data_IF_417726031175
#
_entry.id   IF_417726031175
#
_cell.length_a   1.000
_cell.length_b   1.000
_cell.length_c   1.000
_cell.angle_alpha   90.00
_cell.angle_beta   90.00
_cell.angle_gamma   90.00
#
_symmetry.space_group_name_H-M   'P 1'
#
loop_
_entity.id
_entity.type
_entity.pdbx_description
1 polymer ?
#
# COMPACT_ATOMS: atom_id res chain seq x y z
N UNK A 1 5.27 13.27 17.32
CA UNK A 1 6.16 11.85 16.73
C UNK A 1 6.61 11.17 17.74
N UNK A 2 5.92 9.86 18.28
CA UNK A 2 6.17 9.51 19.61
C UNK A 2 7.36 8.59 19.25
N UNK A 3 8.83 8.57 19.76
CA UNK A 3 9.61 7.86 19.38
C UNK A 3 9.49 5.78 20.03
N UNK A 4 8.69 5.47 19.58
CA UNK A 4 8.34 4.14 20.58
C UNK A 4 9.64 3.63 20.19
N UNK A 5 9.97 2.62 21.51
CA UNK A 5 11.33 2.19 22.35
C UNK A 5 11.93 1.36 21.12
N UNK A 6 13.33 1.34 21.31
CA UNK A 6 14.46 1.04 20.70
C UNK A 6 13.61 -0.25 20.20
N UNK A 7 13.73 -0.63 18.73
CA UNK A 7 13.18 -1.54 17.80
C UNK A 7 14.20 -2.44 17.63
N UNK A 8 13.93 -3.81 17.58
CA UNK A 8 14.84 -4.82 16.97
C UNK A 8 15.48 -4.00 15.41
N UNK A 9 14.62 -3.70 15.05
CA UNK A 9 15.00 -3.12 13.58
C UNK A 9 16.58 -1.81 13.87
N UNK A 10 15.78 -1.07 14.28
CA UNK A 10 16.83 0.20 14.43
C UNK A 10 18.08 -0.40 15.10
N UNK A 11 18.47 -1.10 15.84
CA UNK A 11 19.78 -1.70 16.79
C UNK A 11 20.35 -2.21 15.69
N UNK A 12 19.59 -3.15 15.11
CA UNK A 12 20.20 -3.73 14.12
C UNK A 12 20.70 -3.19 12.88
N UNK A 13 20.43 -2.38 12.57
CA UNK A 13 20.46 -1.29 11.39
C UNK A 13 22.37 -0.44 11.85
N UNK A 14 21.82 0.24 13.04
CA UNK A 14 22.98 0.61 13.73
C UNK A 14 24.18 0.01 13.84
N UNK A 15 23.87 -1.41 14.12
CA UNK A 15 25.65 -2.41 14.36
C UNK A 15 26.14 -2.80 12.65
N UNK A 16 25.24 -2.78 11.83
CA UNK A 16 25.47 -3.28 10.75
C UNK A 16 26.43 -1.63 10.14
N UNK A 17 26.02 -0.31 10.06
CA UNK A 17 26.53 0.60 9.73
C UNK A 17 27.51 0.87 10.47
N UNK A 18 27.97 0.62 11.56
CA UNK A 18 28.71 0.83 12.42
C UNK A 18 30.07 -0.39 11.85
N UNK A 19 29.72 -1.55 11.81
CA UNK A 19 30.59 -2.75 11.23
C UNK A 19 30.89 -2.32 9.91
N UNK A 20 30.19 -1.37 9.37
CA UNK A 20 30.67 -0.93 7.95
C UNK A 20 31.79 0.34 8.32
N UNK A 21 32.11 0.50 8.85
CA UNK A 21 32.67 1.98 9.29
C UNK A 21 31.83 2.92 9.24
N UNK A 22 30.50 3.19 9.02
CA UNK A 22 29.81 4.52 9.21
C UNK A 22 29.30 4.99 10.85
N UNK A 23 29.02 5.99 11.08
CA UNK A 23 28.84 6.81 12.08
C UNK A 23 27.04 7.13 11.50
N UNK A 24 26.15 6.41 12.04
CA UNK A 24 24.55 7.24 11.43
C UNK A 24 24.36 8.57 12.37
N UNK A 25 24.23 9.79 12.23
CA UNK A 25 23.67 10.72 13.03
C UNK A 25 22.10 10.36 13.53
N UNK A 26 21.28 9.80 12.88
CA UNK A 26 19.93 9.37 13.03
C UNK A 26 19.38 8.35 13.03
N UNK A 27 18.81 7.65 12.99
CA UNK A 27 18.33 6.03 12.36
C UNK A 27 16.49 6.67 12.79
N UNK A 28 15.81 6.24 11.41
CA UNK A 28 14.18 6.69 11.38
C UNK A 28 13.81 5.25 11.15
N UNK A 29 12.85 4.83 12.15
CA UNK A 29 12.17 3.39 11.79
C UNK A 29 10.55 3.48 12.03
N UNK A 30 9.48 3.27 10.92
CA UNK A 30 8.27 3.08 10.97
C UNK A 30 7.44 1.44 11.26
N UNK A 31 6.76 1.27 11.92
CA UNK A 31 6.27 0.20 11.88
C UNK A 31 4.65 0.32 11.43
N UNK A 32 4.55 -0.03 9.91
CA UNK A 32 3.43 -0.15 9.54
C UNK A 32 2.11 -0.82 10.01
N UNK A 33 3.38 -1.69 10.57
CA UNK A 33 1.70 -2.85 11.04
C UNK A 33 0.93 -2.51 11.78
N UNK A 34 1.44 -1.48 12.45
CA UNK A 34 0.89 -0.31 13.95
C UNK A 34 0.09 0.63 13.03
N UNK A 35 0.27 0.89 12.04
CA UNK A 35 -0.23 2.40 11.88
C UNK A 35 -1.80 1.94 11.63
N UNK A 36 -2.80 2.56 11.52
CA UNK A 36 -3.82 2.60 12.06
C UNK A 36 -4.77 1.95 11.18
N UNK A 37 -4.84 3.14 9.67
CA UNK A 37 -5.01 2.90 8.85
C UNK A 37 -4.98 2.26 7.50
N UNK A 38 -3.31 2.23 7.27
CA UNK A 38 -2.72 1.48 6.96
C UNK A 38 -2.41 0.08 7.09
N UNK A 39 -2.37 -0.36 8.36
CA UNK A 39 -2.49 -1.96 9.01
C UNK A 39 -1.24 -2.83 8.68
N UNK A 40 -0.55 -2.32 7.72
CA UNK A 40 0.59 -3.22 6.85
C UNK A 40 1.56 -2.12 5.85
N UNK A 41 2.04 -3.28 5.23
CA UNK A 41 2.93 -2.57 4.14
C UNK A 41 3.75 -3.78 3.44
N UNK A 42 3.69 -3.73 1.82
CA UNK A 42 3.29 -2.21 1.14
C UNK A 42 2.00 -2.84 0.02
N UNK A 43 1.50 -3.96 0.48
CA UNK A 43 0.62 -4.10 -0.41
C UNK A 43 -0.25 -5.38 0.67
N UNK A 44 -1.49 -5.00 0.13
CA UNK A 44 -2.98 -6.32 0.59
C UNK A 44 -2.76 -7.91 -0.53
N UNK A 45 -1.64 -8.86 0.70
CA UNK A 45 -1.64 -9.81 0.03
C UNK A 45 -3.20 -10.79 0.32
N UNK A 46 -3.40 -11.35 -0.95
CA UNK A 46 -4.29 -12.33 -0.44
C UNK A 46 -4.20 -13.89 -0.45
N UNK A 47 -5.15 -14.54 0.34
CA UNK A 47 -4.65 -15.76 0.96
C UNK A 47 -4.70 -16.95 -0.26
N UNK A 48 -4.32 -17.77 0.08
CA UNK A 48 -4.70 -19.35 -0.89
C UNK A 48 -5.99 -19.33 -1.23
N UNK A 49 -6.80 -19.49 -2.73
CA UNK A 49 -7.98 -19.47 -3.23
C UNK A 49 -8.56 -17.87 -3.45
N UNK A 50 -8.07 -17.05 -2.70
CA UNK A 50 -9.25 -15.65 -2.79
C UNK A 50 -8.69 -15.25 -4.14
N UNK A 51 -7.86 -15.02 -4.33
CA UNK A 51 -7.61 -14.48 -6.33
C UNK A 51 -8.06 -15.11 -7.18
N UNK A 52 -9.01 -16.41 -6.93
CA UNK A 52 -9.10 -17.44 -8.40
C UNK A 52 -10.59 -17.22 -8.20
N UNK A 53 -11.35 -16.85 -6.85
CA UNK A 53 -12.75 -17.08 -6.26
C UNK A 53 -13.35 -15.69 -6.40
N UNK A 54 -12.30 -14.34 -5.81
CA UNK A 54 -12.66 -13.39 -6.11
C UNK A 54 -12.17 -12.08 -6.61
N UNK A 55 -10.84 -12.50 -7.61
CA UNK A 55 -10.07 -11.53 -8.15
C UNK A 55 -10.54 -10.58 -8.86
N UNK A 56 -12.16 -11.04 -9.64
CA UNK A 56 -13.15 -9.89 -10.64
C UNK A 56 -14.06 -9.09 -9.63
N UNK A 57 -14.46 -9.63 -8.40
CA UNK A 57 -14.99 -8.76 -7.49
C UNK A 57 -14.03 -7.79 -6.64
N UNK A 58 -12.60 -7.64 -6.83
CA UNK A 58 -11.49 -6.63 -6.07
C UNK A 58 -12.19 -5.34 -6.90
N UNK A 59 -12.00 -4.73 -8.27
CA UNK A 59 -12.58 -3.74 -8.40
C UNK A 59 -13.87 -3.72 -9.70
N UNK A 60 -15.04 -4.28 -9.06
CA UNK A 60 -16.12 -4.51 -10.15
C UNK A 60 -16.90 -3.20 -9.01
N UNK A 61 -17.33 -2.31 -9.62
CA UNK A 61 -17.89 -1.01 -9.11
C UNK A 61 -19.29 -1.70 -8.69
N UNK A 62 -19.81 -0.94 -7.51
CA UNK A 62 -21.31 -1.04 -6.67
C UNK A 62 -22.16 -0.37 -6.67
N UNK A 63 -22.91 0.11 -7.62
CA UNK A 63 -23.87 0.94 -7.59
C UNK A 63 -23.07 2.30 -8.15
N UNK A 64 -23.23 3.30 -7.42
CA UNK A 64 -22.42 4.45 -7.22
C UNK A 64 -21.22 4.73 -6.56
N UNK A 65 -20.57 3.29 -6.75
CA UNK A 65 -19.67 2.73 -5.84
C UNK A 65 -18.24 2.60 -6.97
N UNK A 66 -17.29 3.15 -7.18
CA UNK A 66 -16.17 2.52 -7.72
C UNK A 66 -15.13 2.72 -6.97
N UNK A 67 -14.09 1.77 -7.33
CA UNK A 67 -13.11 1.48 -6.29
C UNK A 67 -11.48 1.68 -7.23
N UNK A 68 -10.50 2.41 -6.73
CA UNK A 68 -9.18 3.11 -6.45
C UNK A 68 -8.37 2.29 -5.66
N UNK A 69 -7.26 2.75 -6.06
CA UNK A 69 -5.98 2.08 -4.89
C UNK A 69 -5.39 1.01 -5.89
N UNK A 70 -4.13 1.03 -4.90
CA UNK A 70 -2.54 0.33 -6.03
C UNK A 70 -3.01 -1.07 -6.11
N UNK A 71 -3.73 -1.67 -5.29
CA UNK A 71 -4.51 -3.37 -5.21
C UNK A 71 -5.49 -3.44 -6.69
N UNK A 72 -6.02 -2.19 -6.97
CA UNK A 72 -6.93 -2.43 -8.13
C UNK A 72 -6.49 -2.39 -9.57
N UNK A 73 -5.16 -1.85 -9.51
CA UNK A 73 -4.16 -1.55 -11.02
C UNK A 73 -4.01 -2.84 -11.25
N UNK A 74 -4.29 -3.32 -12.96
CA UNK A 74 -3.63 -4.28 -13.37
C UNK A 74 -2.02 -4.03 -13.80
N UNK A 75 -1.36 -3.02 -13.73
CA UNK A 75 0.09 -2.52 -13.84
C UNK A 75 0.33 -2.41 -12.81
N UNK A 76 1.44 -2.38 -12.10
CA UNK A 76 2.12 -1.59 -11.03
C UNK A 76 1.40 -1.85 -9.75
N UNK A 77 0.44 -3.43 -9.16
CA UNK A 77 0.09 -3.54 -8.63
C UNK A 77 0.47 -3.33 -6.93
N UNK A 78 0.56 -2.72 -6.47
CA UNK A 78 0.75 -2.46 -4.88
C UNK A 78 2.09 -1.28 -4.88
N UNK A 79 2.32 -0.71 -6.19
CA UNK A 79 3.00 0.94 -6.04
C UNK A 79 2.29 2.17 -6.52
N UNK A 80 3.14 3.36 -6.30
CA UNK A 80 2.34 4.50 -6.56
C UNK A 80 1.93 4.44 -7.62
N UNK A 81 2.46 4.01 -8.91
CA UNK A 81 2.29 3.79 -10.50
C UNK A 81 0.70 3.60 -10.10
N UNK A 82 0.28 2.43 -9.40
CA UNK A 82 -0.90 1.44 -9.53
C UNK A 82 -1.71 2.65 -8.77
N UNK A 83 -0.98 3.49 -7.99
CA UNK A 83 -2.31 4.37 -7.60
C UNK A 83 -2.59 5.08 -8.28
N UNK A 84 -2.20 6.02 -8.79
CA UNK A 84 -2.25 6.87 -9.76
C UNK A 84 -3.09 6.47 -11.14
N UNK A 85 -2.93 5.26 -11.57
CA UNK A 85 -3.40 4.91 -12.72
C UNK A 85 -5.08 4.26 -12.24
N UNK A 86 -5.03 3.49 -11.35
CA UNK A 86 -6.81 3.07 -11.08
C UNK A 86 -7.39 4.49 -10.24
N UNK A 87 -6.45 5.46 -9.84
CA UNK A 87 -7.03 6.67 -9.77
C UNK A 87 -7.78 7.09 -10.66
N UNK A 88 -7.00 7.62 -11.69
CA UNK A 88 -7.34 7.89 -13.23
C UNK A 88 -8.73 7.30 -13.62
N UNK A 89 -8.90 5.94 -13.62
CA UNK A 89 -9.47 4.89 -14.41
C UNK A 89 -11.02 5.19 -13.40
N UNK A 90 -10.83 5.01 -11.91
CA UNK A 90 -12.21 5.11 -11.02
C UNK A 90 -12.46 6.76 -11.57
N UNK A 91 -11.92 7.62 -11.85
CA UNK A 91 -12.74 8.70 -12.39
C UNK A 91 -13.39 9.11 -13.53
N UNK A 92 -12.31 7.92 -14.45
CA UNK A 92 -13.25 7.77 -16.17
C UNK A 92 -14.53 6.89 -16.04
N UNK A 93 -14.65 6.14 -15.43
CA UNK A 93 -15.56 5.48 -14.61
C UNK A 93 -16.78 6.37 -14.10
N UNK A 94 -16.54 7.18 -13.29
CA UNK A 94 -17.54 7.83 -12.46
C UNK A 94 -18.19 8.62 -13.76
N UNK A 95 -17.09 9.47 -14.54
CA UNK A 95 -17.33 10.54 -15.62
C UNK A 95 -18.52 9.99 -16.86
N UNK A 96 -18.23 8.37 -17.04
CA UNK A 96 -18.73 7.57 -18.02
C UNK A 96 -20.24 7.47 -17.04
N UNK A 97 -20.54 7.14 -16.47
CA UNK A 97 -21.46 6.86 -15.59
C UNK A 97 -22.80 7.98 -15.43
N UNK A 98 -21.65 9.45 -15.01
CA UNK A 98 -22.64 10.83 -15.14
C UNK A 98 -23.37 10.87 -16.51
N UNK A 99 -22.47 10.73 -17.63
CA UNK A 99 -23.11 10.87 -18.85
C UNK A 99 -24.10 10.65 -19.41
N UNK A 100 -24.01 9.20 -18.77
CA UNK A 100 -25.57 8.07 -19.25
C UNK A 100 -26.57 8.36 -18.64
N UNK A 101 -26.48 9.30 -17.74
CA UNK A 101 -27.65 9.55 -16.59
C UNK A 101 -28.85 10.80 -17.35
#
# INVERSE_FOLDING_TARGET
MECHAESGCRRRAGEVLRSAGGKPFDIVEQDWTAEEFTRGCYGGRLGAGVWTQYGRALAAPVGRIHWAGAEVSHVWNGYMEGAILSGRQAADEVLGALSNT
#
